data_IF_711329756342
#
_entry.id   IF_711329756342
#
_cell.length_a   1.000
_cell.length_b   1.000
_cell.length_c   1.000
_cell.angle_alpha   90.00
_cell.angle_beta   90.00
_cell.angle_gamma   90.00
#
_symmetry.space_group_name_H-M   'P 1'
#
loop_
_entity.id
_entity.type
_entity.pdbx_description
1 polymer ?
#
# COMPACT_ATOMS: atom_id res chain seq x y z
N UNK A 1 -6.96 -9.20 -12.03
CA UNK A 1 -6.91 -10.27 -10.73
C UNK A 1 -5.49 -9.43 -10.44
N UNK A 2 -5.10 -8.84 -9.24
CA UNK A 2 -4.07 -7.80 -8.59
C UNK A 2 -2.86 -9.02 -9.11
N UNK A 3 -2.16 -7.94 -9.45
CA UNK A 3 -0.41 -8.20 -10.03
C UNK A 3 0.56 -7.68 -8.74
N UNK A 4 1.46 -9.54 -9.22
CA UNK A 4 2.29 -9.74 -7.95
C UNK A 4 3.17 -8.84 -8.71
N UNK A 5 4.30 -8.02 -7.47
CA UNK A 5 5.08 -6.83 -7.91
C UNK A 5 6.50 -7.35 -7.00
N UNK A 6 6.46 -7.17 -5.48
CA UNK A 6 7.99 -7.81 -4.73
C UNK A 6 7.44 -8.30 -3.57
N UNK A 7 8.50 -8.41 -2.81
CA UNK A 7 8.44 -9.37 -1.59
C UNK A 7 9.18 -8.06 -0.31
N UNK A 8 7.92 -8.26 0.90
CA UNK A 8 8.11 -6.76 1.88
C UNK A 8 8.49 -7.82 3.00
N UNK A 9 9.55 -7.66 4.04
CA UNK A 9 9.52 -8.14 5.28
C UNK A 9 8.68 -7.54 6.67
N UNK A 10 8.06 -8.39 6.56
CA UNK A 10 6.99 -7.68 8.16
C UNK A 10 6.83 -8.53 8.93
N UNK A 11 7.27 -8.52 10.45
CA UNK A 11 7.44 -9.07 11.33
C UNK A 11 7.85 -10.61 11.29
N UNK A 12 9.18 -10.38 10.51
CA UNK A 12 10.21 -11.64 10.43
C UNK A 12 9.87 -12.49 9.44
N UNK A 13 8.37 -12.45 8.62
CA UNK A 13 8.08 -13.45 7.36
C UNK A 13 8.03 -12.44 5.81
N UNK A 14 8.16 -12.88 5.00
CA UNK A 14 8.28 -12.53 3.60
C UNK A 14 6.91 -12.36 3.38
N UNK A 15 6.19 -11.28 2.80
CA UNK A 15 4.88 -10.99 2.51
C UNK A 15 4.78 -10.60 0.99
N UNK A 16 3.87 -11.24 0.19
CA UNK A 16 3.99 -10.39 -1.22
C UNK A 16 3.15 -8.81 -1.34
N UNK A 17 3.50 -7.87 -1.93
CA UNK A 17 3.05 -6.50 -2.04
C UNK A 17 2.19 -6.85 -3.75
N UNK A 18 0.80 -7.39 -3.69
CA UNK A 18 -0.14 -6.58 -4.92
C UNK A 18 0.07 -5.24 -5.65
N UNK A 19 -0.62 -5.07 -7.25
CA UNK A 19 -1.29 -4.11 -7.44
C UNK A 19 -2.73 -4.28 -7.98
N UNK A 20 -3.99 -3.87 -7.81
CA UNK A 20 -4.65 -3.72 -8.00
C UNK A 20 -4.91 -3.68 -9.47
N UNK A 21 -5.74 -4.02 -10.12
CA UNK A 21 -5.96 -4.42 -11.65
C UNK A 21 -6.18 -2.55 -12.35
N UNK A 22 -7.01 -2.07 -11.47
CA UNK A 22 -7.16 -0.72 -11.53
C UNK A 22 -6.90 0.15 -10.35
N UNK A 23 -6.26 1.48 -10.28
CA UNK A 23 -5.74 2.46 -9.36
C UNK A 23 -6.73 3.82 -9.77
N UNK A 24 -7.07 4.23 -8.25
CA UNK A 24 -6.87 5.69 -8.24
C UNK A 24 -5.48 6.56 -7.96
N UNK A 25 -5.60 7.43 -9.57
CA UNK A 25 -4.46 8.33 -9.31
C UNK A 25 -5.29 9.58 -10.29
N UNK A 26 -4.92 10.45 -9.57
CA UNK A 26 -5.31 11.78 -9.88
C UNK A 26 -6.91 12.51 -9.80
N UNK A 27 -7.97 11.57 -9.02
CA UNK A 27 -9.06 11.70 -9.21
C UNK A 27 -9.75 10.91 -10.03
N UNK A 28 -8.86 10.04 -10.69
CA UNK A 28 -9.74 9.02 -11.72
C UNK A 28 -9.18 7.74 -11.62
N UNK A 29 -10.00 6.77 -11.48
CA UNK A 29 -9.51 5.05 -11.85
C UNK A 29 -8.66 4.94 -13.35
N UNK A 30 -8.03 4.90 -12.88
CA UNK A 30 -6.82 4.04 -14.03
C UNK A 30 -6.40 2.65 -14.06
N UNK A 31 -6.49 1.92 -14.96
CA UNK A 31 -5.57 0.84 -15.63
C UNK A 31 -4.40 0.32 -15.32
N UNK A 32 -3.77 -0.11 -14.36
CA UNK A 32 -2.24 -0.07 -13.63
C UNK A 32 -1.45 0.10 -14.75
N UNK A 33 -1.19 -0.63 -16.05
CA UNK A 33 -0.87 -0.36 -17.05
C UNK A 33 -0.73 1.09 -17.89
N UNK A 34 -1.72 2.08 -17.64
CA UNK A 34 -1.44 3.40 -18.14
C UNK A 34 -1.29 4.10 -16.90
N UNK A 35 -0.54 3.48 -15.90
CA UNK A 35 0.34 4.65 -15.24
C UNK A 35 1.44 4.60 -15.16
N UNK A 36 2.78 6.11 -15.55
CA UNK A 36 4.12 5.98 -15.73
C UNK A 36 4.69 5.15 -14.24
N UNK A 37 5.32 4.18 -15.55
CA UNK A 37 6.52 3.53 -14.42
C UNK A 37 7.18 3.88 -13.42
N UNK A 38 7.65 5.05 -13.41
CA UNK A 38 8.25 5.97 -12.34
C UNK A 38 7.55 5.89 -11.48
N UNK A 39 5.98 6.49 -11.39
CA UNK A 39 5.61 6.35 -10.65
C UNK A 39 4.83 5.34 -9.82
N UNK A 40 4.48 4.23 -9.89
CA UNK A 40 4.73 2.51 -10.16
C UNK A 40 5.32 2.36 -8.81
N UNK A 41 6.70 2.28 -9.53
CA UNK A 41 7.90 2.13 -9.05
C UNK A 41 8.27 2.93 -7.48
N UNK A 42 8.13 3.57 -7.84
CA UNK A 42 8.08 4.97 -6.14
C UNK A 42 7.10 4.33 -5.42
N UNK A 43 6.05 3.81 -5.48
CA UNK A 43 4.82 3.65 -4.93
C UNK A 43 5.42 2.28 -4.61
N UNK A 44 5.80 1.67 -4.48
CA UNK A 44 5.78 0.17 -4.71
C UNK A 44 6.95 -0.15 -3.46
N UNK A 45 8.03 0.89 -3.91
CA UNK A 45 9.05 0.93 -2.88
C UNK A 45 8.91 1.94 -1.67
N UNK A 46 8.24 2.75 -1.54
CA UNK A 46 7.31 3.68 -0.36
C UNK A 46 6.96 2.65 0.67
N UNK A 47 5.47 1.96 0.10
CA UNK A 47 4.95 1.56 0.41
C UNK A 47 5.68 0.17 0.86
N UNK A 48 6.33 -0.79 0.79
CA UNK A 48 7.82 -1.32 0.97
C UNK A 48 8.30 -1.04 1.95
N UNK A 49 9.08 0.30 1.86
CA UNK A 49 9.92 0.97 3.11
C UNK A 49 8.36 1.18 4.09
N UNK A 50 7.47 1.80 4.11
CA UNK A 50 6.60 2.01 5.26
C UNK A 50 5.80 0.85 5.98
N UNK A 51 6.05 -0.43 5.05
CA UNK A 51 5.98 -1.82 5.84
C UNK A 51 7.12 -2.40 6.45
N UNK A 52 8.16 -2.38 6.31
CA UNK A 52 9.50 -3.16 6.57
C UNK A 52 10.13 -2.07 7.92
N UNK A 53 9.51 -0.59 8.11
CA UNK A 53 10.10 0.07 9.08
C UNK A 53 9.03 0.11 10.31
N UNK A 54 8.02 -0.81 10.06
CA UNK A 54 6.86 -0.63 10.98
C UNK A 54 6.24 0.39 11.23
N UNK A 55 5.91 1.68 10.60
CA UNK A 55 5.57 2.50 10.52
C UNK A 55 4.15 2.59 10.23
N UNK A 56 3.18 1.63 9.25
CA UNK A 56 2.28 1.29 8.78
C UNK A 56 1.40 0.07 9.58
N UNK A 57 1.64 -0.76 10.26
CA UNK A 57 1.18 -1.71 11.15
C UNK A 57 1.72 -1.87 12.47
N UNK A 58 0.39 -2.05 13.35
CA UNK A 58 0.81 -2.54 14.47
C UNK A 58 1.35 -3.66 14.44
N UNK A 59 1.69 -4.21 15.75
CA UNK A 59 2.41 -6.10 15.78
C UNK A 59 1.61 -7.04 15.20
N UNK A 60 0.27 -6.84 16.34
CA UNK A 60 -0.85 -7.66 16.04
C UNK A 60 -1.20 -7.80 14.32
N UNK A 61 -1.72 -6.59 13.85
CA UNK A 61 -1.94 -6.64 12.63
C UNK A 61 -0.28 -7.24 11.56
N UNK A 62 0.68 -6.75 11.93
CA UNK A 62 1.94 -7.39 10.92
C UNK A 62 2.20 -8.75 11.06
N UNK A 63 1.62 -9.48 12.28
CA UNK A 63 1.57 -10.83 12.38
C UNK A 63 0.77 -11.34 11.69
N UNK A 64 -0.47 -10.97 11.60
CA UNK A 64 -1.90 -11.42 11.08
C UNK A 64 -1.32 -11.15 9.43
N UNK A 65 -0.51 -10.29 8.63
CA UNK A 65 -0.73 -9.52 7.71
C UNK A 65 -0.28 -10.76 6.81
N UNK A 66 -0.89 -11.25 6.10
CA UNK A 66 0.00 -12.33 4.78
C UNK A 66 0.10 -12.07 3.29
N UNK A 67 -0.46 -10.50 3.20
CA UNK A 67 -0.24 -9.87 1.60
C UNK A 67 -1.03 -7.66 1.66
N UNK A 68 -0.06 -8.01 0.72
CA UNK A 68 -0.57 -5.99 0.95
C UNK A 68 -1.05 -5.82 -0.86
N UNK A 69 -2.45 -5.35 -1.05
CA UNK A 69 -2.55 -4.74 -2.33
C UNK A 69 -2.54 -3.30 -2.25
N UNK A 70 -1.76 -2.71 -3.40
CA UNK A 70 -1.48 -1.13 -3.19
C UNK A 70 -3.38 -1.00 -4.23
N UNK A 71 -4.18 -0.25 -3.46
CA UNK A 71 -5.42 0.00 -4.12
C UNK A 71 -5.52 1.64 -5.23
N UNK A 72 -4.87 2.30 -4.37
CA UNK A 72 -4.59 3.69 -5.01
C UNK A 72 -2.64 4.46 -5.25
N UNK A 73 -2.66 4.86 -6.71
CA UNK A 73 -1.25 5.91 -6.35
C UNK A 73 -1.18 6.93 -5.78
N UNK A 74 -0.51 7.88 -5.94
CA UNK A 74 -0.14 9.06 -5.24
C UNK A 74 -1.01 9.96 -5.86
N UNK A 75 -2.01 10.42 -4.47
CA UNK A 75 -3.21 11.18 -5.03
C UNK A 75 -3.46 12.02 -3.63
N UNK A 76 -4.09 13.84 -3.82
CA UNK A 76 -4.92 14.11 -3.06
C UNK A 76 -6.20 13.86 -2.56
N UNK A 77 -7.01 14.08 -1.58
CA UNK A 77 -8.34 13.54 -1.36
C UNK A 77 -8.94 14.70 -0.87
N UNK A 78 -10.19 14.80 -0.91
CA UNK A 78 -11.01 16.37 0.13
C UNK A 78 -11.28 16.28 1.25
N UNK A 79 -10.67 14.90 1.51
CA UNK A 79 -10.63 14.65 3.33
C UNK A 79 -9.13 14.42 3.77
N UNK A 80 -8.33 14.46 2.42
CA UNK A 80 -7.11 14.27 3.08
C UNK A 80 -6.29 14.88 2.30
N UNK A 81 -5.78 16.03 1.76
CA UNK A 81 -4.96 17.14 0.92
C UNK A 81 -3.33 16.59 1.16
N UNK A 82 -3.08 15.70 1.55
CA UNK A 82 -1.87 15.42 1.68
C UNK A 82 -1.70 14.03 0.72
N UNK A 83 -1.06 14.19 -0.40
CA UNK A 83 -0.66 13.10 -1.54
C UNK A 83 -0.22 12.07 -0.77
N UNK A 84 -1.33 10.70 -0.70
CA UNK A 84 -0.53 9.29 -0.48
C UNK A 84 -1.58 8.43 -1.06
N UNK A 85 -0.93 7.24 -1.07
CA UNK A 85 -1.50 5.94 -2.07
C UNK A 85 -2.21 5.04 -0.75
N UNK A 86 -3.04 4.43 -1.29
CA UNK A 86 -3.58 3.36 -0.23
C UNK A 86 -3.34 1.95 -0.53
N UNK A 87 -3.22 1.38 0.22
CA UNK A 87 -2.87 -0.23 0.78
C UNK A 87 -4.08 -0.55 1.57
N UNK A 88 -4.80 -2.22 0.82
CA UNK A 88 -4.97 -2.76 1.76
C UNK A 88 -4.62 -4.47 2.29
N UNK A 89 -4.34 -4.75 3.58
CA UNK A 89 -3.77 -5.32 3.94
C UNK A 89 -4.87 -6.60 4.30
N UNK A 90 -4.19 -8.13 4.04
CA UNK A 90 -4.83 -9.33 3.93
C UNK A 90 -4.10 -10.09 4.70
N UNK A 91 -5.06 -10.91 5.36
CA UNK A 91 -4.59 -12.56 6.07
C UNK A 91 -4.45 -13.52 4.75
N UNK A 92 -3.97 -14.86 5.71
CA UNK A 92 -4.09 -15.86 4.78
C UNK A 92 -5.41 -16.34 4.11
N UNK A 93 -6.56 -16.12 4.49
CA UNK A 93 -8.16 -16.51 4.47
C UNK A 93 -8.45 -15.59 3.32
N UNK A 94 -7.24 -14.04 2.90
CA UNK A 94 -8.28 -13.44 2.30
C UNK A 94 -8.85 -12.30 2.89
N UNK A 95 -8.79 -12.87 4.61
CA UNK A 95 -9.79 -11.55 5.01
C UNK A 95 -9.32 -10.33 5.30
N UNK A 96 -10.04 -8.98 5.58
CA UNK A 96 -9.04 -7.67 5.43
C UNK A 96 -9.00 -7.49 7.40
N UNK A 97 -7.02 -7.00 7.20
CA UNK A 97 -6.66 -6.93 8.62
C UNK A 97 -6.38 -5.56 8.79
N UNK A 98 -6.14 -4.61 7.91
CA UNK A 98 -5.87 -3.08 8.08
C UNK A 98 -6.22 -2.07 6.83
N UNK A 99 -6.57 -1.11 6.81
CA UNK A 99 -6.18 -0.36 5.65
C UNK A 99 -5.36 0.79 5.99
N UNK A 100 -4.51 1.36 4.96
CA UNK A 100 -3.48 2.35 5.37
C UNK A 100 -2.99 2.85 4.00
N UNK A 101 -2.80 4.24 4.56
CA UNK A 101 -2.86 5.57 3.89
C UNK A 101 -0.55 4.87 3.70
N UNK A 102 0.19 5.59 2.48
CA UNK A 102 1.07 5.57 2.48
C UNK A 102 1.58 7.21 2.11
N UNK A 103 1.95 7.63 2.48
CA UNK A 103 2.85 9.33 2.35
C UNK A 103 3.36 9.56 1.81
N UNK A 104 3.87 10.48 0.75
CA UNK A 104 5.19 11.26 0.55
C UNK A 104 6.05 11.70 1.59
N UNK A 105 5.13 12.28 2.75
CA UNK A 105 5.89 13.04 3.94
C UNK A 105 6.06 11.95 4.91
N UNK A 106 6.86 11.72 5.46
CA UNK A 106 7.41 10.41 6.37
C UNK A 106 6.44 11.21 8.05
N UNK A 107 6.66 12.56 7.83
CA UNK A 107 6.37 13.08 9.24
C UNK A 107 4.66 13.10 8.92
N UNK A 108 4.59 12.96 8.21
CA UNK A 108 2.54 12.66 8.05
C UNK A 108 2.32 11.40 7.93
N UNK A 109 2.94 10.69 8.00
CA UNK A 109 2.48 8.69 8.17
C UNK A 109 1.54 8.71 9.44
N UNK A 110 0.51 7.81 8.93
CA UNK A 110 -0.27 7.42 10.24
C UNK A 110 -0.21 6.17 10.33
N UNK A 111 -0.79 5.52 11.63
CA UNK A 111 -0.78 3.94 11.10
C UNK A 111 -2.35 3.20 10.60
N UNK A 112 -1.80 2.31 9.74
CA UNK A 112 -2.93 1.49 9.40
C UNK A 112 -4.38 1.21 10.42
N UNK A 113 -5.59 1.54 9.82
CA UNK A 113 -7.02 1.50 10.70
C UNK A 113 -7.35 0.27 10.19
#
# INVERSE_FOLDING_TARGET
MPRFVKYASVAGKQIPIYLASEVQHAGYKRVVDAIDSTILNNTVDKVKSALENNKLLSASQASSTSSVTITSMPHPSDMDPNEHSSVLMRDSQGGEVAKGHVTSDESKQQSAV
#
